data_IF_029704911407
#
_entry.id   IF_029704911407
#
_cell.length_a   1.000
_cell.length_b   1.000
_cell.length_c   1.000
_cell.angle_alpha   90.00
_cell.angle_beta   90.00
_cell.angle_gamma   90.00
#
_symmetry.space_group_name_H-M   'P 1'
#
loop_
_entity.id
_entity.type
_entity.pdbx_description
1 polymer ?
#
# COMPACT_ATOMS: atom_id res chain seq x y z
N UNK A 1 5.79 6.56 -16.14
CA UNK A 1 6.93 6.16 -14.63
C UNK A 1 6.83 6.59 -13.85
N UNK A 2 5.96 7.39 -13.16
CA UNK A 2 6.27 8.31 -12.03
C UNK A 2 5.14 8.23 -10.93
N UNK A 3 3.73 7.27 -10.94
CA UNK A 3 3.13 7.42 -9.72
C UNK A 3 3.30 5.86 -9.30
N UNK A 4 3.43 4.33 -10.07
CA UNK A 4 3.29 3.53 -9.46
C UNK A 4 4.95 3.06 -8.38
N UNK A 5 6.00 4.00 -9.07
CA UNK A 5 7.14 3.92 -7.87
C UNK A 5 7.24 4.54 -6.76
N UNK A 6 6.13 5.66 -6.99
CA UNK A 6 5.95 6.76 -5.73
C UNK A 6 4.83 5.94 -4.42
N UNK A 7 4.49 5.29 -5.50
CA UNK A 7 3.28 4.27 -4.62
C UNK A 7 4.31 3.18 -3.63
N UNK A 8 4.80 2.65 -4.22
CA UNK A 8 5.50 1.59 -4.17
C UNK A 8 6.37 2.34 -2.80
N UNK A 9 7.00 2.73 -2.61
CA UNK A 9 7.66 3.73 -1.89
C UNK A 9 6.84 3.96 -0.58
N UNK A 10 5.99 4.72 -0.98
CA UNK A 10 4.86 5.11 -0.19
C UNK A 10 4.55 4.32 1.13
N UNK A 11 4.04 3.30 0.39
CA UNK A 11 3.37 1.92 1.14
C UNK A 11 4.88 1.03 1.86
N UNK A 12 5.84 0.92 1.01
CA UNK A 12 6.92 0.13 2.24
C UNK A 12 7.11 1.27 3.32
N UNK A 13 7.53 2.73 3.35
CA UNK A 13 7.28 3.58 4.41
C UNK A 13 6.36 3.32 5.47
N UNK A 14 5.15 3.15 4.95
CA UNK A 14 3.87 2.63 5.71
C UNK A 14 4.43 1.37 6.57
N UNK A 15 4.52 0.55 5.99
CA UNK A 15 4.64 -0.85 7.03
C UNK A 15 5.98 -0.86 7.42
N UNK A 16 7.21 -0.45 7.13
CA UNK A 16 8.27 -0.80 8.20
C UNK A 16 9.02 0.59 8.65
N UNK A 17 8.86 1.75 8.45
CA UNK A 17 9.15 2.98 9.11
C UNK A 17 7.87 3.37 9.94
N UNK A 18 6.62 3.21 9.62
CA UNK A 18 5.16 3.53 10.48
C UNK A 18 4.67 2.57 10.92
N UNK A 19 5.28 0.91 10.69
CA UNK A 19 4.79 -0.15 11.20
C UNK A 19 2.85 0.14 11.20
N UNK A 20 2.31 0.78 10.54
CA UNK A 20 0.81 1.28 10.11
C UNK A 20 0.31 -0.34 10.05
N UNK A 21 -1.08 -0.46 10.57
CA UNK A 21 -1.60 -2.00 10.15
C UNK A 21 -2.00 -1.70 8.89
N UNK A 22 -2.74 -3.38 8.23
CA UNK A 22 -3.28 -2.83 7.24
C UNK A 22 -4.83 -2.14 6.90
N UNK A 23 -5.45 -1.90 7.70
CA UNK A 23 -6.33 -1.10 7.94
C UNK A 23 -6.13 0.20 8.12
N UNK A 24 -5.29 0.50 8.65
CA UNK A 24 -4.28 2.18 8.82
C UNK A 24 -4.07 2.48 7.14
N UNK A 25 -3.50 1.26 6.90
CA UNK A 25 -2.56 1.61 5.31
C UNK A 25 -3.87 2.39 4.31
N UNK A 26 -4.76 1.13 4.53
CA UNK A 26 -6.65 1.13 3.80
C UNK A 26 -7.20 2.68 4.09
N UNK A 27 -7.59 2.56 5.29
CA UNK A 27 -8.04 4.46 5.56
C UNK A 27 -7.30 5.45 4.75
N UNK A 28 -5.79 5.14 4.99
CA UNK A 28 -4.91 6.21 4.88
C UNK A 28 -5.26 6.73 2.99
N UNK A 29 -5.58 5.47 2.31
CA UNK A 29 -5.84 5.24 0.53
C UNK A 29 -7.14 5.84 0.18
N UNK A 30 -7.88 5.57 1.02
CA UNK A 30 -9.41 5.45 0.73
C UNK A 30 -9.91 7.47 0.40
N UNK A 31 -9.12 8.20 1.03
CA UNK A 31 -9.56 9.55 0.51
C UNK A 31 -8.92 10.19 -0.89
N UNK A 32 -7.96 9.31 -1.27
CA UNK A 32 -7.22 9.45 -2.36
C UNK A 32 -7.46 8.82 -3.75
N UNK A 33 -8.78 7.90 -3.21
CA UNK A 33 -9.50 7.51 -4.61
C UNK A 33 -10.91 7.63 -4.99
N UNK A 34 -10.88 8.28 -6.15
CA UNK A 34 -11.80 9.08 -6.91
C UNK A 34 -12.73 7.89 -7.59
N UNK A 35 -14.07 7.28 -6.90
CA UNK A 35 -14.79 6.83 -7.22
C UNK A 35 -15.00 6.12 -8.42
N UNK A 36 -14.17 4.61 -8.42
CA UNK A 36 -14.98 3.79 -9.84
C UNK A 36 -14.79 2.34 -9.86
N UNK A 37 -13.87 2.13 -8.06
CA UNK A 37 -13.74 0.32 -8.62
C UNK A 37 -13.45 0.37 -7.02
N UNK A 38 -14.35 0.30 -5.83
CA UNK A 38 -14.22 0.07 -4.57
C UNK A 38 -13.95 -1.17 -3.83
N UNK A 39 -13.65 -2.40 -4.62
CA UNK A 39 -13.89 -3.88 -4.39
C UNK A 39 -13.22 -4.25 -4.78
N UNK A 40 -12.35 -4.21 -6.18
CA UNK A 40 -11.11 -4.83 -6.99
C UNK A 40 -9.74 -3.92 -6.22
N UNK A 41 -10.32 -2.71 -5.69
CA UNK A 41 -8.83 -1.54 -5.54
C UNK A 41 -8.54 -1.60 -3.98
N UNK A 42 -9.56 -2.72 -3.77
CA UNK A 42 -9.06 -2.87 -1.57
C UNK A 42 -8.58 -3.90 -1.99
N UNK A 43 -9.03 -5.27 -2.81
CA UNK A 43 -8.14 -6.27 -2.46
C UNK A 43 -6.56 -6.41 -3.27
N UNK A 44 -6.79 -5.37 -4.65
CA UNK A 44 -5.69 -5.09 -4.90
C UNK A 44 -4.35 -4.76 -4.36
N UNK A 45 -5.07 -3.59 -3.46
CA UNK A 45 -4.15 -2.73 -2.13
C UNK A 45 -3.79 -3.63 -1.09
N UNK A 46 -4.61 -4.79 -0.47
CA UNK A 46 -4.55 -5.35 -0.03
C UNK A 46 -3.33 -6.87 -0.19
N UNK A 47 -3.27 -7.33 -1.51
CA UNK A 47 -2.28 -8.06 -2.28
C UNK A 47 -1.01 -7.42 -1.87
N UNK A 48 -1.25 -5.85 -2.11
CA UNK A 48 -0.24 -5.44 -2.44
C UNK A 48 1.13 -5.22 -1.16
N UNK A 49 0.02 -4.95 -0.22
CA UNK A 49 0.34 -4.80 1.31
C UNK A 49 1.38 -6.28 1.85
N UNK A 50 0.82 -6.87 1.55
CA UNK A 50 1.02 -8.63 2.24
C UNK A 50 2.26 -8.62 1.36
N UNK A 51 2.55 -8.25 0.11
CA UNK A 51 3.66 -8.92 -1.16
C UNK A 51 4.74 -8.00 -0.45
N UNK A 52 4.41 -6.53 0.04
CA UNK A 52 5.45 -5.47 0.74
C UNK A 52 5.89 -6.62 2.32
N UNK A 53 4.87 -6.78 2.96
CA UNK A 53 5.15 -7.62 4.57
C UNK A 53 5.89 -8.83 4.27
N UNK A 54 5.32 -8.93 3.23
CA UNK A 54 6.25 -10.97 2.89
C UNK A 54 7.89 -10.44 2.54
N UNK A 55 8.11 -9.57 1.69
CA UNK A 55 8.89 -9.50 0.94
C UNK A 55 10.12 -8.61 1.58
N UNK A 56 10.63 -8.66 3.20
CA UNK A 56 11.45 -8.19 3.84
C UNK A 56 13.09 -7.65 3.16
N UNK A 57 12.81 -8.42 1.69
CA UNK A 57 14.66 -8.55 1.37
C UNK A 57 14.55 -7.23 0.34
N UNK A 58 13.57 -6.22 0.63
CA UNK A 58 13.77 -5.07 -0.09
C UNK A 58 14.73 -3.55 0.87
N UNK A 59 14.57 -4.02 2.36
CA UNK A 59 15.83 -3.13 2.90
C UNK A 59 16.73 -3.97 3.85
N UNK A 60 17.34 -4.66 3.25
CA UNK A 60 18.52 -5.48 3.71
C UNK A 60 19.77 -4.81 3.11
#
# INVERSE_FOLDING_TARGET
MGQVKHFAIWLSDCVYQLQMTDMEILSAVKPLRTDTQKGEDDQWLSEQIEVVRNHTTFYE
#
